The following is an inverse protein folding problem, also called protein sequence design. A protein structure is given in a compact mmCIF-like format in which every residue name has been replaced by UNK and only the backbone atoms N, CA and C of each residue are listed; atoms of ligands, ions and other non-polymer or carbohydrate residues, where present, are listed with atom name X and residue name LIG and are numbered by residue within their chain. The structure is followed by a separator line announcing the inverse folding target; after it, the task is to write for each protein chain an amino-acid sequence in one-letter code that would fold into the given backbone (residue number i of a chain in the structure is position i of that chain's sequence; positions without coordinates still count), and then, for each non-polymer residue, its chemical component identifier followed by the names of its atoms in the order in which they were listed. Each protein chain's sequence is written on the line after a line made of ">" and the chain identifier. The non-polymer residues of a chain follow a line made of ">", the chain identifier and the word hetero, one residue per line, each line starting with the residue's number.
data_IF_726575426818
#
_entry.id   IF_726575426818
#
_cell.length_a   1.000
_cell.length_b   1.000
_cell.length_c   1.000
_cell.angle_alpha   90.00
_cell.angle_beta   90.00
_cell.angle_gamma   90.00
#
_symmetry.space_group_name_H-M   'P 1'
#
loop_
_entity.id
_entity.type
_entity.pdbx_description
1 polymer ?
#
# COMPACT_ATOMS: atom_id res chain seq x y z
N UNK A 1 6.48 12.01 17.26
CA UNK A 1 6.46 10.86 17.97
C UNK A 1 6.28 9.50 16.96
N UNK A 2 7.72 8.71 16.95
CA UNK A 2 7.91 7.47 16.34
C UNK A 2 6.59 6.49 16.74
N UNK A 3 5.45 6.56 16.52
CA UNK A 3 4.84 5.12 16.75
C UNK A 3 5.02 3.73 15.63
N UNK A 4 5.08 3.10 16.96
CA UNK A 4 5.11 1.68 15.84
C UNK A 4 4.13 0.91 15.24
N UNK A 5 4.14 1.02 14.03
CA UNK A 5 3.30 0.62 13.53
C UNK A 5 2.35 -0.53 13.89
N UNK A 6 1.17 -0.91 13.81
CA UNK A 6 0.37 -2.06 14.64
C UNK A 6 -0.08 -2.76 13.12
N UNK A 7 -0.04 -4.35 13.26
CA UNK A 7 -0.71 -4.99 12.65
C UNK A 7 -1.78 -6.06 12.77
N UNK A 8 -3.04 -5.99 11.98
CA UNK A 8 -3.91 -7.20 12.47
C UNK A 8 -4.38 -8.08 10.80
N UNK A 9 -4.12 -9.49 11.15
CA UNK A 9 -4.56 -10.04 9.89
C UNK A 9 -5.26 -10.93 10.64
N UNK A 10 -6.46 -10.79 9.28
CA UNK A 10 -7.57 -11.37 9.44
C UNK A 10 -7.32 -12.65 8.23
N UNK A 11 -7.44 -14.21 9.39
CA UNK A 11 -7.38 -15.25 8.00
C UNK A 11 -8.39 -15.72 7.54
N UNK A 12 -9.58 -15.55 8.03
CA UNK A 12 -11.23 -15.84 7.13
C UNK A 12 -11.25 -14.91 6.31
N UNK A 13 -10.95 -13.79 5.71
CA UNK A 13 -11.18 -12.82 5.25
C UNK A 13 -9.69 -12.74 3.87
N UNK A 14 -8.85 -13.26 4.88
CA UNK A 14 -7.14 -13.07 4.08
C UNK A 14 -7.18 -11.43 4.02
N UNK A 15 -7.52 -10.81 4.94
CA UNK A 15 -6.73 -9.09 5.36
C UNK A 15 -6.16 -8.83 5.95
N UNK A 16 -4.60 -7.98 5.70
CA UNK A 16 -3.99 -7.43 6.61
C UNK A 16 -4.28 -6.23 6.68
N UNK A 17 -4.46 -5.40 8.28
CA UNK A 17 -4.72 -4.22 8.09
C UNK A 17 -3.29 -3.76 9.20
N UNK A 18 -3.24 -2.32 8.45
CA UNK A 18 -2.05 -1.57 9.10
C UNK A 18 -2.44 -0.37 9.47
N UNK A 19 -1.93 -0.57 10.82
CA UNK A 19 -2.64 1.04 11.06
C UNK A 19 -0.26 1.79 11.71
N UNK A 20 -0.82 3.21 10.95
CA UNK A 20 1.22 3.62 11.07
C UNK A 20 0.76 4.66 12.23
N UNK A 21 -0.80 4.86 12.59
CA UNK A 21 -1.23 5.77 13.92
C UNK A 21 -2.23 5.31 14.55
N UNK A 22 -1.84 4.04 15.55
CA UNK A 22 -3.17 3.57 15.90
C UNK A 22 -4.10 4.78 16.92
N UNK A 23 -5.05 4.61 16.92
CA UNK A 23 -6.38 5.04 17.59
C UNK A 23 -6.27 6.11 17.13
N UNK A 24 -6.12 6.88 15.54
CA UNK A 24 -6.10 7.59 14.70
C UNK A 24 -7.53 7.61 13.35
N UNK A 25 -8.17 8.36 13.46
CA UNK A 25 -9.20 7.92 11.83
C UNK A 25 -8.78 8.80 11.60
N UNK A 26 -8.62 7.94 9.94
CA UNK A 26 -8.45 8.11 8.79
C UNK A 26 -9.74 9.24 8.31
N UNK A 27 -8.98 10.47 7.64
CA UNK A 27 -10.26 11.51 7.06
C UNK A 27 -10.20 10.86 5.54
N UNK A 28 -9.37 10.74 5.05
CA UNK A 28 -10.24 10.00 4.22
C UNK A 28 -9.11 8.28 3.26
N UNK A 29 -9.67 7.77 2.37
CA UNK A 29 -9.10 6.71 1.91
C UNK A 29 -9.35 6.67 0.30
N UNK A 30 -8.12 5.81 -0.22
CA UNK A 30 -7.80 5.74 -1.62
C UNK A 30 -7.29 4.67 -1.75
N UNK A 31 -8.50 4.00 -3.23
CA UNK A 31 -7.88 2.63 -3.60
C UNK A 31 -6.86 2.68 -4.66
N UNK A 32 -5.53 2.10 -4.17
CA UNK A 32 -4.31 1.95 -4.99
C UNK A 32 -4.59 0.82 -6.05
N UNK A 33 -5.20 -0.01 -5.91
CA UNK A 33 -5.98 -1.33 -6.49
C UNK A 33 -6.47 -1.56 -6.22
N UNK A 34 -7.77 -2.68 -6.48
CA UNK A 34 -8.30 -4.02 -6.06
C UNK A 34 -7.76 -4.32 -4.71
N UNK A 35 -6.84 -4.57 -4.44
CA UNK A 35 -6.31 -5.07 -3.21
C UNK A 35 -5.55 -4.48 -2.14
N UNK A 36 -5.47 -3.06 -3.01
CA UNK A 36 -5.34 -2.16 -1.84
C UNK A 36 -5.44 -1.08 -1.74
N UNK A 37 -5.90 -0.22 -0.20
CA UNK A 37 -6.44 0.80 0.07
C UNK A 37 -5.55 1.16 1.24
N UNK A 38 -4.91 2.39 0.09
CA UNK A 38 -4.88 3.61 1.71
C UNK A 38 -5.66 4.52 2.28
N UNK A 39 -5.30 4.22 3.30
CA UNK A 39 -5.69 5.26 4.62
C UNK A 39 -5.11 6.64 4.86
N UNK A 40 -5.38 7.98 5.14
CA UNK A 40 -4.56 8.71 5.65
C UNK A 40 -5.24 10.07 5.88
N UNK A 41 -4.44 11.11 6.63
CA UNK A 41 -5.51 12.21 6.87
C UNK A 41 -4.84 13.31 5.87
N UNK A 42 -5.71 13.62 5.04
CA UNK A 42 -5.89 14.69 4.22
C UNK A 42 -5.19 16.08 4.53
N UNK A 43 -5.55 16.66 5.69
CA UNK A 43 -4.85 18.13 5.77
C UNK A 43 -3.56 17.96 6.46
N UNK A 44 -2.84 16.61 6.84
CA UNK A 44 -1.67 16.51 7.45
C UNK A 44 -0.48 15.97 6.13
N UNK A 45 -1.69 15.56 5.07
CA UNK A 45 -0.80 14.29 3.63
C UNK A 45 0.00 13.26 4.48
N UNK A 46 -0.94 12.61 5.57
CA UNK A 46 0.34 11.63 6.59
C UNK A 46 -0.85 10.42 6.58
N UNK A 47 0.15 8.99 5.99
CA UNK A 47 -0.35 7.74 6.11
C UNK A 47 -1.06 7.77 7.42
N UNK A 48 -2.27 6.97 7.92
CA UNK A 48 -2.80 6.50 8.59
C UNK A 48 -3.06 4.99 8.91
N UNK A 49 -2.87 4.34 7.85
CA UNK A 49 -2.95 2.85 7.49
C UNK A 49 -3.21 2.63 6.00
N UNK A 50 -3.21 1.30 5.96
CA UNK A 50 -3.33 0.56 4.67
C UNK A 50 -4.40 -0.99 5.09
N UNK A 51 -4.76 -1.28 4.11
CA UNK A 51 -5.63 -2.41 4.01
C UNK A 51 -4.88 -3.18 2.85
N UNK A 52 -4.35 -4.57 3.00
CA UNK A 52 -4.18 -5.44 1.93
C UNK A 52 -5.03 -6.46 1.74
N UNK A 53 -5.91 -6.63 1.09
CA UNK A 53 -7.07 -7.77 0.70
C UNK A 53 -5.95 -8.57 -0.24
N UNK A 54 -6.64 -9.92 -0.09
CA UNK A 54 -6.11 -11.53 -0.72
C UNK A 54 -3.95 -11.11 -0.07
N UNK A 55 -4.11 -10.69 1.24
CA UNK A 55 -2.82 -10.34 1.73
C UNK A 55 -2.16 -11.82 1.10
N UNK A 56 -2.32 -12.80 1.36
CA UNK A 56 -1.69 -14.35 1.08
C UNK A 56 -1.02 -14.32 -0.21
N UNK A 57 -1.78 -13.57 -0.93
CA UNK A 57 -1.21 -13.95 -2.52
C UNK A 57 -0.46 -12.98 -2.96
N UNK A 58 -0.56 -11.44 -2.29
CA UNK A 58 0.27 -10.26 -2.46
C UNK A 58 1.20 -10.53 -2.07
N UNK A 59 1.82 -11.11 -0.71
CA UNK A 59 3.28 -11.41 -0.93
C UNK A 59 3.98 -12.87 -0.95
N UNK A 60 2.86 -13.88 -2.08
CA UNK A 60 3.88 -14.59 -2.80
C UNK A 60 4.89 -14.20 -3.63
N UNK A 61 5.97 -14.88 -3.27
CA UNK A 61 6.55 -15.27 -4.41
C UNK A 61 7.30 -15.96 -5.62
N UNK A 62 7.36 -15.35 -6.93
CA UNK A 62 8.12 -16.21 -7.92
C UNK A 62 9.03 -16.57 -7.70
N UNK A 63 9.61 -17.25 -8.70
CA UNK A 63 11.01 -17.78 -9.42
C UNK A 63 11.54 -16.32 -9.85
N UNK A 64 11.32 -15.39 -9.88
CA UNK A 64 12.13 -14.05 -10.24
C UNK A 64 11.94 -12.53 -9.22
N UNK A 65 10.93 -13.50 -8.06
CA UNK A 65 11.26 -12.13 -7.32
C UNK A 65 9.74 -12.30 -6.17
N UNK A 66 9.22 -11.48 -5.32
CA UNK A 66 8.18 -10.82 -5.57
C UNK A 66 6.95 -10.39 -6.18
N UNK A 67 5.47 -10.61 -6.14
CA UNK A 67 4.59 -10.29 -7.06
C UNK A 67 4.75 -8.96 -7.35
N UNK A 68 4.68 -7.78 -8.15
CA UNK A 68 4.17 -6.22 -8.34
C UNK A 68 2.87 -6.79 -9.16
N UNK A 69 1.88 -5.83 -8.91
CA UNK A 69 0.58 -5.28 -9.14
C UNK A 69 0.63 -3.76 -9.47
N UNK A 70 -0.01 -3.39 -10.65
CA UNK A 70 -0.48 -2.29 -10.90
C UNK A 70 -1.14 -1.27 -10.22
N UNK A 71 -0.33 -0.19 -9.61
CA UNK A 71 -1.49 1.03 -9.10
C UNK A 71 -2.46 1.76 -9.98
N UNK A 72 -3.30 1.13 -10.73
CA UNK A 72 -4.11 1.97 -11.87
C UNK A 72 -4.95 2.84 -10.99
N UNK A 73 -5.18 2.66 -9.75
CA UNK A 73 -6.00 3.54 -8.98
C UNK A 73 -5.37 5.31 -9.01
N UNK A 74 -4.28 5.16 -9.22
CA UNK A 74 -3.20 6.44 -9.59
C UNK A 74 -4.33 7.52 -10.31
N UNK A 75 -4.60 6.40 -11.59
CA UNK A 75 -4.97 6.80 -13.00
C UNK A 75 -6.87 7.72 -12.69
N UNK A 76 -7.30 7.22 -11.80
CA UNK A 76 -8.47 7.68 -11.39
C UNK A 76 -8.90 8.50 -10.47
N UNK A 77 -7.59 9.09 -9.86
CA UNK A 77 -7.86 10.29 -9.13
C UNK A 77 -7.54 11.86 -9.85
N UNK A 78 -8.54 12.89 -9.49
CA UNK A 78 -7.86 14.21 -10.08
C UNK A 78 -6.30 14.39 -10.24
N UNK A 79 -5.84 15.02 -10.27
CA UNK A 79 -4.03 15.07 -10.76
C UNK A 79 -3.36 16.05 -8.74
N UNK A 80 -4.12 16.97 -8.50
CA UNK A 80 -3.63 17.29 -6.83
C UNK A 80 -3.84 15.94 -6.07
N UNK A 81 -4.83 15.43 -6.09
CA UNK A 81 -4.46 14.05 -5.40
C UNK A 81 -3.73 12.84 -5.90
N UNK A 82 -3.46 13.07 -6.99
CA UNK A 82 -2.46 11.72 -7.72
C UNK A 82 -1.41 12.19 -6.83
N UNK A 83 -0.78 13.17 -7.25
CA UNK A 83 0.50 14.10 -6.55
C UNK A 83 0.61 13.43 -4.89
N UNK A 84 -0.18 14.04 -4.31
CA UNK A 84 -0.18 13.64 -2.66
C UNK A 84 -0.24 12.09 -2.89
N UNK A 85 -0.97 11.12 -3.13
CA UNK A 85 -0.73 9.81 -3.12
C UNK A 85 0.01 9.22 -3.31
N UNK A 86 1.11 9.80 -4.30
CA UNK A 86 2.30 9.04 -4.26
C UNK A 86 3.44 9.97 -3.63
N UNK A 87 3.25 10.85 -3.06
CA UNK A 87 4.23 11.55 -2.37
C UNK A 87 4.31 10.44 -0.95
N UNK A 88 2.68 10.43 -0.66
CA UNK A 88 2.57 9.55 0.53
C UNK A 88 3.04 8.09 0.31
N UNK A 89 2.98 7.21 -0.40
CA UNK A 89 3.31 5.98 -0.66
C UNK A 89 5.26 5.87 -1.02
N UNK A 90 5.46 6.91 -1.53
CA UNK A 90 6.86 7.05 -1.59
C UNK A 90 7.25 7.29 -0.52
N UNK A 91 7.14 7.75 0.53
CA UNK A 91 7.85 7.88 1.86
C UNK A 91 7.36 7.40 3.00
N UNK A 92 8.33 7.16 4.28
CA UNK A 92 7.96 6.61 5.53
C UNK A 92 6.43 6.61 6.25
N UNK A 93 5.70 6.34 6.46
CA UNK A 93 6.31 4.53 6.57
C UNK A 93 5.85 3.62 5.53
N UNK A 94 5.07 3.99 4.75
CA UNK A 94 3.93 3.35 3.73
C UNK A 94 5.21 3.04 2.37
N UNK A 95 6.44 3.25 2.42
CA UNK A 95 7.40 3.02 1.73
C UNK A 95 7.95 1.71 1.86
N UNK A 96 8.07 1.84 3.18
CA UNK A 96 8.52 0.17 4.04
C UNK A 96 8.02 -0.97 3.42
N UNK A 97 6.57 -0.77 3.60
CA UNK A 97 5.64 -1.79 3.44
C UNK A 97 5.56 -2.24 1.56
N UNK A 98 5.15 -1.12 1.23
CA UNK A 98 4.64 -0.86 -0.62
C UNK A 98 6.21 -0.38 -1.32
N UNK A 99 6.62 -1.29 -1.82
CA UNK A 99 8.23 -1.23 -2.77
C UNK A 99 6.95 -0.34 -4.42
N UNK A 100 7.03 0.66 -4.30
CA UNK A 100 6.52 1.29 -5.94
C UNK A 100 7.91 1.65 -6.69
N UNK A 101 8.03 1.06 -7.74
CA UNK A 101 8.52 1.13 -8.84
C UNK A 101 7.70 1.63 -10.31
N UNK A 102 8.35 1.66 -11.51
CA UNK A 102 7.85 1.98 -12.43
C UNK A 102 8.24 0.83 -13.58
N UNK A 103 7.09 0.26 -13.94
CA UNK A 103 7.30 -0.84 -15.13
C UNK A 103 7.37 0.02 -16.53
N UNK A 104 8.10 0.23 -17.25
CA UNK A 104 8.93 1.15 -18.18
C UNK A 104 8.96 -0.06 -19.64
N UNK A 105 7.58 -0.11 -20.35
CA UNK A 105 7.90 -1.00 -21.91
C UNK A 105 8.37 0.33 -22.75
N UNK A 106 9.03 -0.03 -23.91
CA UNK A 106 9.53 0.62 -24.92
C UNK A 106 8.26 0.96 -25.86
N UNK A 107 7.39 0.79 -25.38
CA UNK A 107 6.63 1.09 -26.81
C UNK A 107 4.62 1.06 -25.98
N UNK A 108 5.25 1.28 -24.84
CA UNK A 108 3.41 1.50 -24.27
C UNK A 108 3.77 2.74 -22.87
N UNK A 109 2.64 3.17 -22.43
CA UNK A 109 2.92 4.04 -21.29
C UNK A 109 3.21 3.42 -19.76
N UNK A 110 4.46 4.09 -19.05
CA UNK A 110 4.87 3.78 -17.78
C UNK A 110 3.56 3.36 -17.03
N UNK A 111 3.55 2.07 -15.99
CA UNK A 111 2.69 1.98 -15.59
C UNK A 111 3.39 1.82 -14.04
N UNK A 112 2.89 2.33 -13.31
CA UNK A 112 3.36 2.19 -11.89
C UNK A 112 2.56 1.15 -11.34
N UNK A 113 3.66 0.49 -10.36
CA UNK A 113 3.98 -1.01 -10.06
C UNK A 113 4.25 -0.72 -8.39
N UNK A 114 3.10 -1.94 -7.60
CA UNK A 114 4.12 -1.71 -6.31
C UNK A 114 4.40 -3.20 -5.75
N UNK A 115 5.19 -3.95 -5.27
CA UNK A 115 5.73 -4.80 -4.52
C UNK A 115 5.04 -4.76 -3.32
N UNK A 116 4.81 -5.88 -2.54
CA UNK A 116 4.78 -5.75 -0.88
C UNK A 116 5.55 -6.37 -0.30
N UNK A 117 6.33 -5.54 0.34
CA UNK A 117 7.62 -5.87 1.90
C UNK A 117 6.65 -6.71 2.68
N UNK A 118 6.92 -7.98 3.21
CA UNK A 118 6.21 -9.06 3.78
C UNK A 118 6.50 -8.36 5.43
N UNK A 119 6.00 -7.48 6.11
CA UNK A 119 5.52 -7.28 7.59
C UNK A 119 6.35 -8.16 8.30
N UNK A 120 7.28 -8.27 9.25
CA UNK A 120 7.61 -8.94 10.50
C UNK A 120 7.03 -9.47 11.05
N UNK A 121 5.57 -9.89 11.13
CA UNK A 121 4.74 -10.50 11.33
C UNK A 121 4.47 -11.81 11.28
N UNK A 122 4.58 -12.64 12.71
CA UNK A 122 4.36 -14.08 12.61
C UNK A 122 3.09 -14.29 12.49
N UNK A 123 2.60 -15.08 11.44
CA UNK A 123 1.53 -15.34 10.56
C UNK A 123 1.47 -16.68 11.29
N UNK A 124 1.22 -17.18 12.19
CA UNK A 124 1.10 -18.56 12.83
C UNK A 124 0.20 -19.48 11.97
N UNK A 125 0.87 -20.07 11.37
CA UNK A 125 0.42 -21.06 10.13
C UNK A 125 -0.96 -21.46 11.41
#
# INVERSE_FOLDING_TARGET
>A
MNQTPTYSYDKEADVLYISFSPGEKATTAVELNDNILLRFNRAEKRAIGLTLMDFSVLVQMTKLGPRSFPLHGLQELEPEWQETVIDIITMPPVNQILKVSTFMPLSAEPVPITAIEKPPISVAA
#
